data_IF_492292940009
#
_entry.id   IF_492292940009
#
_cell.length_a   1.000
_cell.length_b   1.000
_cell.length_c   1.000
_cell.angle_alpha   90.00
_cell.angle_beta   90.00
_cell.angle_gamma   90.00
#
_symmetry.space_group_name_H-M   'P 1'
#
loop_
_entity.id
_entity.type
_entity.pdbx_description
1 polymer ?
#
# COMPACT_ATOMS: atom_id res chain seq x y z
N UNK A 1 60.48 33.24 -3.39
CA UNK A 1 61.37 32.67 -2.04
C UNK A 1 61.83 30.92 -2.66
N UNK A 2 63.31 31.28 -2.73
CA UNK A 2 63.63 29.87 -3.81
C UNK A 2 63.98 28.52 -2.83
N UNK A 3 63.22 27.76 -3.56
CA UNK A 3 63.03 26.17 -3.37
C UNK A 3 64.94 25.83 -3.78
N UNK A 4 65.54 24.96 -2.78
CA UNK A 4 66.56 23.93 -2.94
C UNK A 4 66.75 23.12 -1.37
N UNK A 5 66.90 22.22 -1.78
CA UNK A 5 68.04 21.03 -2.34
C UNK A 5 67.77 19.73 -2.17
N UNK A 6 68.48 19.00 -2.56
CA UNK A 6 69.69 18.56 -3.00
C UNK A 6 69.07 16.48 -3.58
N UNK A 7 69.81 16.31 -4.44
CA UNK A 7 69.84 15.25 -4.93
C UNK A 7 70.67 14.35 -4.79
N UNK A 8 71.03 12.97 -4.60
CA UNK A 8 72.10 12.13 -5.32
C UNK A 8 73.35 11.27 -4.13
N UNK A 9 73.10 10.01 -3.88
CA UNK A 9 74.65 9.27 -3.39
C UNK A 9 73.82 7.99 -2.96
N UNK A 10 73.11 6.58 -3.71
CA UNK A 10 74.27 5.69 -4.63
C UNK A 10 75.22 4.95 -3.35
N UNK A 11 74.48 3.72 -3.42
CA UNK A 11 75.85 2.30 -3.45
C UNK A 11 75.38 1.51 -3.08
N UNK A 12 74.82 0.68 -4.37
CA UNK A 12 75.11 -1.44 -4.64
C UNK A 12 75.28 -2.32 -3.61
N UNK A 13 73.99 -3.08 -4.18
CA UNK A 13 73.72 -4.62 -3.92
C UNK A 13 74.78 -5.52 -3.23
N UNK A 14 74.82 -6.05 -2.31
CA UNK A 14 75.67 -7.62 -2.48
C UNK A 14 75.45 -8.46 -1.52
N UNK A 15 74.58 -9.95 -1.97
CA UNK A 15 74.91 -10.98 -1.21
C UNK A 15 73.98 -11.76 -0.48
N UNK A 16 72.43 -12.37 -0.68
CA UNK A 16 72.50 -13.62 -0.81
C UNK A 16 72.93 -14.32 0.60
N UNK A 17 71.89 -15.04 1.27
CA UNK A 17 71.64 -15.99 2.08
C UNK A 17 70.60 -16.09 2.20
N UNK A 18 70.72 -17.59 1.43
CA UNK A 18 69.09 -18.05 1.36
C UNK A 18 68.90 -19.50 2.24
N UNK A 19 68.44 -19.21 3.41
CA UNK A 19 68.31 -20.22 4.28
C UNK A 19 67.01 -20.64 4.37
N UNK A 20 66.87 -22.11 3.73
CA UNK A 20 65.70 -22.84 3.35
C UNK A 20 65.46 -23.78 5.01
N UNK A 21 64.52 -22.52 5.60
CA UNK A 21 63.98 -23.31 6.86
C UNK A 21 62.89 -24.25 6.67
N UNK A 22 63.37 -26.07 6.47
CA UNK A 22 62.11 -26.83 6.61
C UNK A 22 61.62 -27.03 7.77
N UNK A 23 60.52 -26.10 7.73
CA UNK A 23 59.54 -26.67 8.33
C UNK A 23 58.51 -27.65 8.80
N UNK A 24 58.78 -28.67 9.75
CA UNK A 24 57.61 -30.37 9.53
C UNK A 24 56.59 -30.00 9.73
N UNK A 25 55.92 -30.08 8.19
CA UNK A 25 54.57 -30.04 8.76
C UNK A 25 53.88 -31.42 9.79
N UNK A 26 54.08 -30.23 10.74
CA UNK A 26 53.45 -31.53 12.03
C UNK A 26 52.04 -31.05 11.19
N UNK A 27 51.27 -32.74 11.18
CA UNK A 27 50.18 -32.40 11.12
C UNK A 27 49.40 -32.51 12.41
N UNK A 28 49.07 -31.00 12.88
CA UNK A 28 47.69 -30.89 13.54
C UNK A 28 46.25 -31.87 12.92
N UNK A 29 46.47 -32.86 13.81
CA UNK A 29 44.91 -33.76 13.57
C UNK A 29 44.90 -32.80 14.63
N UNK A 30 43.29 -31.98 13.93
CA UNK A 30 42.63 -31.59 14.88
C UNK A 30 41.54 -32.55 14.91
N UNK A 31 41.99 -33.61 15.95
CA UNK A 31 40.80 -34.50 16.36
C UNK A 31 39.68 -33.66 16.97
N UNK A 32 39.07 -33.61 15.90
CA UNK A 32 37.09 -33.39 16.06
C UNK A 32 36.69 -34.72 17.05
N UNK A 33 36.94 -34.13 18.19
CA UNK A 33 36.64 -35.04 19.25
C UNK A 33 34.95 -34.82 18.83
N UNK A 34 34.25 -35.57 18.94
CA UNK A 34 32.81 -35.20 18.98
C UNK A 34 32.15 -35.02 20.36
N UNK A 35 32.38 -33.45 19.96
CA UNK A 35 31.81 -32.62 21.52
C UNK A 35 30.59 -33.56 21.93
N UNK A 36 30.81 -34.32 23.20
CA UNK A 36 30.20 -34.94 24.02
C UNK A 36 28.46 -34.43 24.06
N UNK A 37 27.78 -34.04 23.33
CA UNK A 37 26.45 -33.59 23.73
C UNK A 37 26.53 -33.08 25.30
N UNK A 38 26.26 -31.91 25.54
CA UNK A 38 25.89 -31.87 27.20
C UNK A 38 24.71 -32.41 27.32
N UNK A 39 23.99 -32.57 28.83
CA UNK A 39 22.82 -32.94 28.94
C UNK A 39 22.11 -31.68 28.67
N UNK A 40 20.71 -31.83 28.80
CA UNK A 40 19.69 -30.97 28.12
C UNK A 40 19.90 -30.32 26.99
N UNK A 41 20.52 -31.20 26.28
CA UNK A 41 20.96 -30.63 24.62
C UNK A 41 20.81 -31.61 23.14
N UNK A 42 20.45 -31.33 22.27
CA UNK A 42 19.90 -32.63 21.46
C UNK A 42 20.97 -32.12 19.98
N UNK A 43 21.28 -32.68 19.18
CA UNK A 43 22.11 -32.61 18.72
C UNK A 43 21.59 -31.25 17.00
N UNK A 44 22.81 -30.76 16.35
CA UNK A 44 21.70 -29.79 15.81
C UNK A 44 21.23 -31.06 13.73
N UNK A 45 20.07 -30.88 13.45
CA UNK A 45 19.58 -31.36 12.57
C UNK A 45 20.43 -31.43 10.93
N UNK A 46 21.85 -30.06 11.06
CA UNK A 46 22.36 -29.66 9.90
C UNK A 46 23.72 -29.17 10.92
N UNK A 47 24.86 -29.23 10.26
CA UNK A 47 25.76 -28.90 10.89
C UNK A 47 26.49 -29.65 11.61
N UNK A 48 27.60 -29.16 12.69
CA UNK A 48 28.74 -29.14 14.14
C UNK A 48 27.74 -29.17 14.71
N UNK A 49 27.82 -29.58 15.81
CA UNK A 49 27.22 -29.08 17.41
C UNK A 49 26.20 -29.43 17.70
N UNK A 50 25.71 -28.93 18.64
CA UNK A 50 24.21 -29.24 19.55
C UNK A 50 23.62 -27.92 19.76
N UNK A 51 22.13 -28.05 20.12
CA UNK A 51 20.99 -26.80 20.29
C UNK A 51 21.05 -27.28 21.89
N UNK A 52 20.47 -26.28 22.74
CA UNK A 52 19.67 -26.60 23.63
C UNK A 52 18.66 -26.81 24.06
N UNK A 53 17.61 -28.06 24.71
CA UNK A 53 16.66 -27.91 24.74
C UNK A 53 15.97 -27.05 25.25
N UNK A 54 14.30 -27.10 24.70
CA UNK A 54 13.69 -25.62 25.12
C UNK A 54 13.64 -25.93 26.71
N UNK A 55 13.54 -25.11 27.03
CA UNK A 55 13.58 -24.09 28.41
C UNK A 55 15.08 -24.17 29.38
N UNK A 56 16.02 -24.59 28.31
CA UNK A 56 17.32 -24.72 28.06
C UNK A 56 18.32 -23.48 27.22
N UNK A 57 19.38 -22.77 28.02
CA UNK A 57 20.24 -21.72 27.30
C UNK A 57 21.89 -22.21 27.70
N UNK A 58 22.38 -21.94 26.54
CA UNK A 58 23.98 -22.23 26.38
C UNK A 58 24.88 -21.49 27.35
N UNK A 59 25.32 -22.17 28.08
CA UNK A 59 26.32 -21.30 29.18
C UNK A 59 27.90 -21.90 29.30
N UNK A 60 28.87 -21.53 29.08
CA UNK A 60 30.18 -22.02 29.08
C UNK A 60 29.99 -23.24 28.57
N UNK A 61 29.96 -23.28 27.43
CA UNK A 61 29.50 -24.99 26.68
C UNK A 61 29.07 -25.72 27.36
N UNK A 62 27.53 -25.72 28.10
CA UNK A 62 26.73 -26.25 29.14
C UNK A 62 25.14 -26.04 28.67
N UNK A 63 24.28 -26.56 28.77
CA UNK A 63 22.96 -26.12 29.07
C UNK A 63 22.37 -25.73 30.39
N UNK A 64 22.22 -24.34 30.81
CA UNK A 64 21.42 -24.38 32.01
C UNK A 64 20.08 -23.95 31.80
N UNK A 65 19.04 -24.42 32.82
CA UNK A 65 17.77 -24.59 32.80
C UNK A 65 17.80 -22.52 33.00
N UNK A 66 16.09 -22.40 32.33
CA UNK A 66 15.90 -20.70 31.71
C UNK A 66 15.16 -20.64 33.40
N UNK A 67 15.81 -19.65 34.28
CA UNK A 67 14.58 -19.35 35.06
C UNK A 67 13.84 -17.70 34.33
N UNK A 68 12.70 -18.31 34.55
CA UNK A 68 11.44 -17.67 33.95
C UNK A 68 10.89 -16.84 34.90
N UNK A 69 11.08 -15.44 34.99
CA UNK A 69 10.49 -14.40 35.70
C UNK A 69 9.38 -14.16 35.40
N UNK A 70 8.02 -13.62 36.46
CA UNK A 70 6.63 -13.54 36.06
C UNK A 70 6.74 -12.78 34.91
N UNK A 71 5.35 -12.58 34.20
CA UNK A 71 5.09 -12.09 32.91
C UNK A 71 6.13 -12.53 31.72
N UNK A 72 6.94 -13.94 31.68
CA UNK A 72 7.54 -14.32 30.36
C UNK A 72 7.52 -15.28 29.79
N UNK A 73 7.65 -15.33 29.00
CA UNK A 73 7.35 -17.27 28.06
C UNK A 73 8.92 -17.76 27.51
N UNK A 74 8.98 -18.37 27.54
CA UNK A 74 10.26 -19.43 26.86
C UNK A 74 9.61 -19.12 25.39
N UNK A 75 11.46 -18.54 24.88
CA UNK A 75 11.37 -18.98 23.51
C UNK A 75 12.16 -19.97 22.90
N UNK A 76 12.41 -20.35 21.53
CA UNK A 76 13.14 -21.50 21.08
C UNK A 76 14.13 -21.00 20.98
N UNK A 77 15.15 -19.99 21.35
CA UNK A 77 16.42 -19.56 21.01
C UNK A 77 17.53 -20.39 22.64
N UNK A 78 18.06 -20.96 22.07
CA UNK A 78 19.42 -21.84 22.63
C UNK A 78 20.48 -20.17 23.27
N UNK A 79 19.80 -19.20 23.07
CA UNK A 79 21.39 -18.18 22.84
C UNK A 79 20.47 -16.76 23.73
N UNK A 80 21.20 -15.85 24.34
CA UNK A 80 20.28 -14.86 25.11
C UNK A 80 20.05 -15.63 26.55
N UNK A 81 18.98 -14.74 26.79
CA UNK A 81 18.23 -14.83 28.39
C UNK A 81 17.28 -16.15 27.96
N UNK A 82 16.63 -16.80 26.93
CA UNK A 82 16.16 -17.87 26.69
C UNK A 82 14.60 -18.01 26.60
N UNK A 83 14.06 -16.56 27.31
CA UNK A 83 12.83 -15.84 27.23
C UNK A 83 12.66 -15.02 26.38
N UNK A 84 11.10 -14.42 26.49
CA UNK A 84 11.04 -13.18 26.19
C UNK A 84 9.68 -12.75 26.94
N UNK A 85 9.18 -11.50 27.09
CA UNK A 85 8.16 -10.64 27.98
C UNK A 85 7.08 -11.08 26.94
N UNK A 86 5.76 -11.38 27.58
CA UNK A 86 4.57 -11.04 27.36
C UNK A 86 4.34 -9.78 26.66
N UNK A 87 3.40 -9.98 25.71
CA UNK A 87 3.21 -8.80 25.29
C UNK A 87 2.28 -7.28 26.22
N UNK A 88 2.73 -6.36 26.23
CA UNK A 88 3.08 -5.26 26.96
C UNK A 88 3.58 -5.06 28.31
N UNK A 89 4.93 -5.87 28.39
CA UNK A 89 5.66 -5.96 28.92
C UNK A 89 7.05 -6.01 28.23
N UNK A 90 7.99 -4.89 28.75
CA UNK A 90 9.57 -5.03 28.21
C UNK A 90 10.71 -5.29 29.72
N UNK A 91 11.63 -5.82 28.57
CA UNK A 91 12.63 -6.55 29.33
C UNK A 91 13.41 -5.56 30.46
N UNK A 92 13.52 -5.57 31.38
CA UNK A 92 14.29 -4.98 32.54
C UNK A 92 15.57 -5.69 33.27
N UNK A 93 16.80 -6.10 32.68
CA UNK A 93 17.45 -7.03 33.36
C UNK A 93 16.78 -8.32 33.06
N UNK A 94 17.27 -9.10 34.57
CA UNK A 94 16.24 -10.48 34.39
C UNK A 94 14.60 -10.46 34.74
N UNK A 95 13.61 -9.51 34.90
CA UNK A 95 12.54 -9.37 34.72
C UNK A 95 12.05 -8.65 34.03
N UNK A 96 10.30 -9.34 33.59
CA UNK A 96 9.75 -8.48 33.03
C UNK A 96 8.79 -7.26 33.21
N UNK A 97 8.58 -6.03 33.07
CA UNK A 97 7.99 -4.50 33.95
C UNK A 97 7.41 -3.96 32.88
N UNK A 98 5.74 -3.73 33.01
CA UNK A 98 5.20 -3.41 32.46
C UNK A 98 5.55 -2.13 31.60
N UNK A 99 4.73 -2.15 30.58
CA UNK A 99 5.28 -1.18 29.41
C UNK A 99 4.92 0.04 30.35
N UNK A 100 5.49 0.86 30.16
CA UNK A 100 4.87 2.49 30.48
C UNK A 100 4.37 3.21 29.37
N UNK A 101 3.04 2.96 29.08
CA UNK A 101 2.33 3.81 28.27
C UNK A 101 1.94 5.37 28.78
N UNK A 102 2.16 6.07 27.71
CA UNK A 102 1.50 7.40 28.37
C UNK A 102 -0.01 7.40 28.21
N UNK A 103 -0.47 8.23 28.47
CA UNK A 103 -1.93 8.41 28.63
C UNK A 103 -2.59 8.11 27.47
N UNK A 104 -3.87 7.56 27.09
CA UNK A 104 -4.42 7.42 25.79
C UNK A 104 -3.59 6.66 25.03
N UNK A 105 -3.23 5.72 25.21
CA UNK A 105 -1.85 4.89 24.24
C UNK A 105 -2.24 3.09 24.72
N UNK A 106 -2.27 2.34 23.63
CA UNK A 106 -2.45 0.78 24.20
C UNK A 106 -1.11 0.19 22.96
N UNK A 107 -0.78 -1.27 23.55
CA UNK A 107 0.52 -1.85 22.63
C UNK A 107 -0.85 -2.36 21.63
N UNK A 108 0.26 -1.99 20.70
CA UNK A 108 -0.30 -2.01 19.06
C UNK A 108 0.93 -3.83 18.51
N UNK A 109 1.84 -3.93 18.72
CA UNK A 109 2.56 -4.95 18.34
C UNK A 109 2.28 -6.33 18.79
N UNK A 110 2.33 -7.33 17.87
CA UNK A 110 2.44 -8.64 18.55
C UNK A 110 3.73 -8.76 19.35
N UNK A 111 5.03 -8.12 19.05
CA UNK A 111 5.84 -8.12 19.68
C UNK A 111 6.24 -6.93 20.43
N UNK A 112 6.90 -6.67 21.73
CA UNK A 112 7.92 -5.67 21.95
C UNK A 112 7.87 -3.97 21.94
N UNK A 113 7.57 -3.17 22.32
CA UNK A 113 8.25 -1.67 22.09
C UNK A 113 7.27 -0.82 21.36
N UNK A 114 6.39 -1.20 20.63
CA UNK A 114 5.38 -0.55 19.90
C UNK A 114 3.72 -0.18 20.41
N UNK A 115 3.99 0.97 20.45
CA UNK A 115 2.59 1.01 21.45
C UNK A 115 1.53 2.17 19.80
N UNK A 116 0.69 2.60 20.00
CA UNK A 116 -0.27 3.12 19.10
C UNK A 116 -1.35 4.08 19.93
N UNK A 117 -2.08 5.18 19.61
CA UNK A 117 -3.17 6.35 20.40
C UNK A 117 -4.17 5.36 20.20
N UNK A 118 -5.11 5.55 20.92
CA UNK A 118 -6.77 5.27 21.45
C UNK A 118 -7.01 6.15 20.36
N UNK A 119 -8.31 5.57 19.61
CA UNK A 119 -9.27 6.23 18.70
C UNK A 119 -9.37 7.98 19.43
N UNK A 120 -9.40 8.52 18.51
CA UNK A 120 -9.09 10.31 18.67
C UNK A 120 -8.52 10.56 19.13
N UNK A 121 -7.43 10.10 19.34
CA UNK A 121 -5.65 10.52 19.73
C UNK A 121 -4.83 10.17 18.70
N UNK A 122 -4.03 10.91 18.78
CA UNK A 122 -2.59 11.09 17.16
C UNK A 122 -1.30 11.00 18.50
N UNK A 123 -0.35 10.21 17.44
CA UNK A 123 1.05 9.99 18.16
C UNK A 123 1.86 11.59 17.55
N UNK A 124 1.71 12.07 18.96
CA UNK A 124 2.59 13.42 18.84
C UNK A 124 4.05 13.36 19.45
N UNK A 125 5.38 13.28 19.24
CA UNK A 125 6.15 12.30 19.80
C UNK A 125 6.27 11.25 20.44
N UNK A 126 6.77 11.52 22.03
CA UNK A 126 6.09 10.07 23.05
C UNK A 126 4.72 10.21 23.77
N UNK A 127 3.87 10.82 23.26
CA UNK A 127 2.27 11.62 23.71
C UNK A 127 1.20 11.29 22.91
N UNK A 128 0.35 11.10 23.19
CA UNK A 128 -1.29 10.78 22.80
C UNK A 128 -2.32 12.02 22.75
N UNK A 129 -2.13 12.97 21.92
CA UNK A 129 -3.04 13.99 21.82
C UNK A 129 -4.10 13.97 21.02
N UNK A 130 -5.04 14.40 21.96
CA UNK A 130 -6.55 14.24 21.53
C UNK A 130 -6.16 15.48 19.92
N UNK A 131 -7.33 14.36 18.96
CA UNK A 131 -7.49 15.11 17.34
C UNK A 131 -8.47 16.43 18.05
N UNK A 132 -8.22 17.72 17.68
CA UNK A 132 -9.12 18.33 17.64
C UNK A 132 -10.29 18.37 16.83
N UNK A 133 -11.31 17.90 16.96
CA UNK A 133 -12.51 17.35 15.59
C UNK A 133 -12.47 18.86 15.75
N UNK A 134 -13.25 19.54 14.53
CA UNK A 134 -14.03 20.52 14.64
C UNK A 134 -15.60 20.40 14.40
N UNK A 135 -16.57 21.46 14.51
CA UNK A 135 -17.91 21.40 14.47
C UNK A 135 -18.30 20.76 13.06
N UNK A 136 -18.69 19.94 12.88
CA UNK A 136 -19.53 19.37 11.63
C UNK A 136 -18.07 18.53 11.32
N UNK A 137 -17.80 17.70 12.27
CA UNK A 137 -16.20 16.80 11.57
C UNK A 137 -16.44 15.49 12.68
N UNK A 138 -16.24 14.32 12.08
CA UNK A 138 -16.11 13.40 12.56
C UNK A 138 -14.65 12.65 12.65
N UNK A 139 -14.35 11.74 13.59
CA UNK A 139 -12.98 11.43 13.90
C UNK A 139 -13.01 10.18 12.59
N UNK A 140 -11.82 10.27 11.80
CA UNK A 140 -11.40 9.43 10.40
C UNK A 140 -10.93 7.91 10.76
N UNK A 141 -11.40 7.37 10.33
CA UNK A 141 -10.53 6.06 10.06
C UNK A 141 -9.02 5.73 9.96
N UNK A 142 -8.69 6.89 8.94
CA UNK A 142 -7.28 7.02 8.38
C UNK A 142 -6.17 7.52 9.47
N UNK A 143 -4.83 7.08 9.96
CA UNK A 143 -4.12 7.45 10.83
C UNK A 143 -3.17 8.25 10.03
N UNK A 144 -3.29 8.55 7.84
CA UNK A 144 -2.93 9.28 7.30
C UNK A 144 -3.51 11.11 7.72
N UNK A 145 -3.15 12.43 7.35
CA UNK A 145 -3.61 13.35 7.57
C UNK A 145 -3.97 14.00 8.85
N UNK A 146 -5.35 15.08 9.02
CA UNK A 146 -5.79 15.54 10.27
C UNK A 146 -6.17 14.27 11.19
N UNK A 147 -6.58 13.32 11.20
CA UNK A 147 -7.20 12.94 12.20
C UNK A 147 -9.08 12.77 11.96
N UNK A 148 -9.25 13.57 11.10
CA UNK A 148 -10.77 13.95 11.09
C UNK A 148 -11.19 14.34 9.89
N UNK A 149 -12.70 13.87 9.49
CA UNK A 149 -13.26 14.41 8.13
C UNK A 149 -14.43 14.89 8.57
N UNK A 150 -14.70 15.62 7.52
CA UNK A 150 -16.35 16.60 7.64
C UNK A 150 -17.75 15.44 7.58
N UNK A 151 -18.51 15.86 8.21
CA UNK A 151 -19.65 15.10 7.76
C UNK A 151 -20.50 15.69 6.32
N UNK A 152 -21.31 14.70 5.78
CA UNK A 152 -22.02 14.92 4.37
C UNK A 152 -22.53 16.25 4.07
N UNK A 153 -21.85 17.46 3.29
CA UNK A 153 -22.31 18.94 3.10
C UNK A 153 -21.52 19.56 3.44
N UNK A 154 -20.33 19.19 4.19
CA UNK A 154 -19.46 20.18 4.44
C UNK A 154 -17.72 19.59 4.45
N UNK A 155 -16.84 20.65 3.86
CA UNK A 155 -15.61 20.15 3.10
C UNK A 155 -15.00 21.04 4.25
N UNK A 156 -13.34 20.00 4.05
CA UNK A 156 -12.36 20.89 4.62
C UNK A 156 -11.62 21.51 3.98
N UNK A 157 -11.44 22.82 5.26
CA UNK A 157 -10.60 24.44 4.97
C UNK A 157 -10.41 24.69 6.32
N UNK A 158 -8.58 24.32 5.95
CA UNK A 158 -8.00 24.55 6.34
C UNK A 158 -7.97 23.17 8.17
N UNK A 159 -8.84 24.02 9.17
CA UNK A 159 -8.84 23.33 10.61
C UNK A 159 -10.60 23.52 11.15
N UNK A 160 -11.05 23.56 9.83
CA UNK A 160 -12.78 23.70 10.33
C UNK A 160 -13.52 22.89 8.97
N UNK A 161 -14.38 22.45 9.31
CA UNK A 161 -15.61 22.05 8.21
C UNK A 161 -16.40 22.71 8.54
N UNK A 162 -16.59 23.69 6.41
CA UNK A 162 -17.03 24.47 5.82
C UNK A 162 -18.55 24.20 5.33
N UNK A 163 -19.62 24.63 5.08
CA UNK A 163 -20.65 24.45 4.63
C UNK A 163 -20.52 24.36 3.16
N UNK A 164 -20.77 22.82 2.28
CA UNK A 164 -21.04 23.14 0.68
C UNK A 164 -22.12 24.04 0.33
N UNK A 165 -22.41 24.94 -0.54
CA UNK A 165 -22.68 25.92 -0.76
C UNK A 165 -23.33 24.89 -2.29
N UNK A 166 -24.61 24.49 -2.24
CA UNK A 166 -25.35 23.94 -3.48
C UNK A 166 -25.93 24.50 -4.10
N UNK A 167 -25.45 24.92 -5.49
CA UNK A 167 -26.70 25.98 -6.90
C UNK A 167 -27.69 25.20 -6.90
N UNK A 168 -28.65 26.04 -7.65
CA UNK A 168 -29.72 25.16 -7.93
C UNK A 168 -29.62 24.18 -8.90
N UNK A 169 -30.90 22.87 -8.57
CA UNK A 169 -30.12 21.87 -9.22
C UNK A 169 -29.31 20.83 -8.90
N UNK A 170 -28.58 21.20 -7.77
CA UNK A 170 -27.46 19.96 -7.65
C UNK A 170 -27.88 19.36 -5.83
N UNK A 171 -27.54 18.26 -5.97
CA UNK A 171 -27.28 16.94 -5.09
C UNK A 171 -26.31 16.83 -4.30
N UNK A 172 -26.17 16.77 -2.71
CA UNK A 172 -24.70 16.06 -2.37
C UNK A 172 -24.63 14.62 -2.61
N UNK A 173 -22.93 14.34 -2.92
CA UNK A 173 -22.69 13.29 -3.41
C UNK A 173 -21.79 13.01 -1.82
N UNK A 174 -21.12 11.68 -1.80
CA UNK A 174 -20.73 10.89 -0.81
C UNK A 174 -18.88 11.48 -1.24
N UNK A 175 -18.70 11.69 -2.10
CA UNK A 175 -17.21 12.06 -2.05
C UNK A 175 -16.92 13.69 -2.16
N UNK A 176 -16.70 13.76 -1.03
CA UNK A 176 -16.17 15.23 -0.49
C UNK A 176 -14.84 15.73 -0.81
N UNK A 177 -13.90 15.04 -1.84
CA UNK A 177 -12.70 15.37 -2.65
C UNK A 177 -12.49 16.23 -3.67
N UNK A 178 -14.12 16.35 -4.29
CA UNK A 178 -14.10 17.67 -5.58
C UNK A 178 -14.88 18.67 -4.66
N UNK A 179 -15.92 19.06 -5.72
CA UNK A 179 -16.74 19.95 -5.21
C UNK A 179 -17.86 19.51 -4.56
N UNK A 180 -18.41 17.92 -3.73
CA UNK A 180 -19.08 17.44 -2.56
C UNK A 180 -20.90 17.60 -3.58
N UNK A 181 -20.55 17.71 -4.40
CA UNK A 181 -22.34 18.06 -5.03
C UNK A 181 -21.78 17.75 -6.67
N UNK A 182 -23.13 17.00 -6.75
CA UNK A 182 -23.32 16.71 -8.65
C UNK A 182 -24.43 17.12 -8.76
N UNK A 183 -24.26 18.14 -10.65
CA UNK A 183 -26.03 18.08 -10.78
C UNK A 183 -27.19 16.96 -10.99
N UNK A 184 -28.72 17.48 -10.30
CA UNK A 184 -29.63 16.96 -10.84
C UNK A 184 -29.82 16.02 -11.95
N UNK A 185 -30.32 15.01 -12.39
CA UNK A 185 -30.35 14.53 -13.92
C UNK A 185 -30.89 15.96 -14.94
N UNK A 186 -30.39 15.75 -15.60
CA UNK A 186 -31.38 17.07 -16.85
C UNK A 186 -30.50 18.17 -16.53
N UNK A 187 -29.04 18.07 -16.10
CA UNK A 187 -28.30 19.59 -15.55
C UNK A 187 -26.56 18.92 -15.77
N UNK A 188 -26.06 19.95 -16.16
CA UNK A 188 -24.52 19.74 -16.30
C UNK A 188 -23.89 21.12 -15.72
N UNK A 189 -22.36 20.28 -14.88
CA UNK A 189 -21.72 21.92 -14.42
C UNK A 189 -21.11 22.67 -15.07
N UNK A 190 -21.43 23.70 -15.01
CA UNK A 190 -21.34 24.75 -16.01
C UNK A 190 -20.30 25.92 -15.07
N UNK A 191 -19.36 25.94 -15.49
CA UNK A 191 -18.52 27.05 -13.94
C UNK A 191 -19.32 27.27 -12.41
N UNK A 192 -19.42 25.71 -11.96
CA UNK A 192 -20.03 25.77 -10.88
C UNK A 192 -21.27 25.79 -10.52
N UNK A 193 -21.98 25.97 -11.36
CA UNK A 193 -23.83 25.80 -11.78
C UNK A 193 -24.55 25.27 -12.55
N UNK A 194 -25.20 24.43 -12.15
CA UNK A 194 -26.38 23.32 -12.92
C UNK A 194 -26.92 24.16 -13.47
N UNK A 195 -26.61 23.92 -14.98
CA UNK A 195 -26.84 24.25 -16.31
C UNK A 195 -28.04 23.09 -16.79
N UNK A 196 -29.22 23.63 -17.70
CA UNK A 196 -29.99 22.78 -17.75
C UNK A 196 -29.45 22.17 -19.01
N UNK A 197 -29.29 21.10 -19.81
CA UNK A 197 -29.08 20.45 -20.99
C UNK A 197 -30.43 20.61 -21.80
N UNK A 198 -29.80 20.87 -22.56
CA UNK A 198 -30.64 21.21 -24.39
C UNK A 198 -30.88 19.57 -24.95
N UNK A 199 -32.20 19.12 -24.51
CA UNK A 199 -32.03 17.72 -25.16
C UNK A 199 -33.02 18.23 -26.50
N UNK A 200 -32.36 17.88 -27.93
CA UNK A 200 -33.21 18.07 -29.22
C UNK A 200 -34.06 17.01 -29.23
N UNK A 201 -34.73 17.45 -30.44
CA UNK A 201 -35.80 17.13 -31.22
C UNK A 201 -35.27 15.13 -30.76
N UNK A 202 -36.47 14.30 -30.46
CA UNK A 202 -35.96 12.85 -31.13
C UNK A 202 -34.64 12.68 -30.33
N UNK A 203 -34.45 13.05 -29.22
CA UNK A 203 -33.44 12.64 -27.91
C UNK A 203 -33.89 12.67 -26.34
N UNK A 204 -32.98 11.99 -26.01
CA UNK A 204 -33.58 11.76 -24.61
C UNK A 204 -32.23 11.73 -23.38
N UNK A 205 -32.69 12.11 -22.64
CA UNK A 205 -31.63 11.99 -21.16
C UNK A 205 -30.44 10.64 -20.91
N UNK A 206 -29.62 10.57 -20.93
CA UNK A 206 -28.57 10.04 -20.97
C UNK A 206 -27.80 9.95 -19.62
N UNK A 207 -28.14 8.66 -18.97
CA UNK A 207 -26.31 8.70 -17.80
C UNK A 207 -25.93 8.02 -17.82
N UNK A 208 -25.82 7.40 -19.55
CA UNK A 208 -24.45 6.63 -19.60
C UNK A 208 -23.01 7.15 -20.03
N UNK A 209 -23.51 8.69 -20.77
CA UNK A 209 -22.25 9.46 -21.72
C UNK A 209 -21.48 10.44 -20.31
N UNK A 210 -19.96 10.12 -20.78
CA UNK A 210 -18.80 10.82 -20.22
C UNK A 210 -19.25 12.46 -21.71
N UNK A 211 -20.21 12.60 -21.98
CA UNK A 211 -20.82 13.27 -23.10
C UNK A 211 -21.41 14.86 -22.78
N UNK A 212 -23.05 15.18 -23.54
CA UNK A 212 -23.83 15.59 -23.05
C UNK A 212 -24.74 15.53 -22.48
N UNK A 213 -24.65 14.52 -21.78
CA UNK A 213 -26.11 13.86 -21.40
C UNK A 213 -27.17 13.69 -21.48
N UNK A 214 -27.08 13.28 -23.13
CA UNK A 214 -28.38 12.85 -23.49
C UNK A 214 -27.73 12.24 -25.02
N UNK A 215 -28.96 10.97 -25.16
CA UNK A 215 -28.75 10.54 -26.62
C UNK A 215 -29.99 10.27 -27.60
N UNK A 216 -29.81 10.22 -28.96
CA UNK A 216 -30.86 10.10 -29.27
C UNK A 216 -31.98 9.31 -29.53
N UNK A 217 -33.32 8.73 -29.94
CA UNK A 217 -34.10 8.18 -29.70
C UNK A 217 -33.79 7.26 -30.90
N UNK A 218 -34.01 5.69 -30.88
CA UNK A 218 -33.93 4.65 -31.50
C UNK A 218 -34.53 4.79 -33.13
N UNK A 219 -33.96 5.03 -34.11
CA UNK A 219 -34.09 5.55 -35.17
C UNK A 219 -33.53 6.38 -35.47
N UNK A 220 -32.66 7.20 -35.07
CA UNK A 220 -32.20 8.74 -34.84
C UNK A 220 -30.24 8.56 -34.65
N UNK A 221 -29.86 9.25 -35.26
CA UNK A 221 -28.44 8.90 -35.25
C UNK A 221 -27.82 10.87 -35.04
N UNK A 222 -26.76 10.69 -33.93
CA UNK A 222 -26.36 12.21 -33.68
C UNK A 222 -25.58 12.50 -34.37
N UNK A 223 -25.79 13.62 -34.75
CA UNK A 223 -25.42 15.16 -35.60
C UNK A 223 -25.28 16.25 -35.32
N UNK A 224 -24.03 16.20 -34.82
CA UNK A 224 -23.08 18.23 -33.92
C UNK A 224 -24.58 17.39 -33.06
N UNK A 225 -25.33 18.84 -32.53
CA UNK A 225 -25.96 18.83 -31.58
C UNK A 225 -27.64 18.52 -31.83
N UNK A 226 -27.39 17.34 -32.54
CA UNK A 226 -29.21 17.25 -33.08
C UNK A 226 -29.46 15.55 -33.46
N UNK A 227 -30.32 15.71 -33.50
CA UNK A 227 -30.49 13.76 -33.64
C UNK A 227 -31.36 13.79 -35.44
N UNK A 228 -30.62 13.45 -35.86
CA UNK A 228 -31.76 13.21 -36.99
C UNK A 228 -31.81 11.80 -37.53
N UNK A 229 -33.51 11.30 -37.93
CA UNK A 229 -33.35 10.36 -38.69
C UNK A 229 -32.93 9.63 -39.65
N UNK A 230 -32.51 8.23 -39.08
CA UNK A 230 -31.67 6.83 -39.64
C UNK A 230 -32.48 7.11 -41.44
N UNK A 231 -31.99 7.17 -42.53
CA UNK A 231 -32.91 6.92 -43.15
C UNK A 231 -32.42 5.18 -43.83
N UNK A 232 -33.60 4.31 -43.75
CA UNK A 232 -33.33 3.28 -43.71
C UNK A 232 -33.73 3.00 -45.93
N UNK A 233 -32.73 2.15 -46.72
CA UNK A 233 -32.98 1.95 -47.66
C UNK A 233 -33.79 0.51 -47.82
N UNK A 234 -34.08 0.19 -48.70
CA UNK A 234 -35.07 -0.57 -49.31
C UNK A 234 -34.10 -1.99 -48.85
N UNK A 235 -34.87 -3.02 -48.19
CA UNK A 235 -34.30 -4.40 -47.83
C UNK A 235 -33.06 -4.36 -46.33
N UNK A 236 -33.43 -2.96 -45.39
CA UNK A 236 -32.72 -2.81 -44.36
C UNK A 236 -33.78 -2.68 -43.10
N UNK A 237 -32.74 -3.26 -42.09
CA UNK A 237 -33.54 -2.71 -40.86
C UNK A 237 -32.48 -1.80 -39.74
N UNK A 238 -32.80 -1.45 -38.51
CA UNK A 238 -31.94 -0.74 -37.70
C UNK A 238 -31.16 -1.81 -36.99
N UNK A 239 -29.57 -1.35 -36.67
CA UNK A 239 -29.31 -2.28 -36.17
C UNK A 239 -29.66 -1.97 -34.75
N UNK A 240 -28.69 -3.01 -33.34
CA UNK A 240 -29.24 -3.39 -32.42
C UNK A 240 -28.79 -2.22 -31.58
N UNK A 241 -27.87 -1.31 -32.14
CA UNK A 241 -27.88 0.24 -30.84
C UNK A 241 -28.80 0.72 -31.80
N UNK A 242 -29.64 0.85 -33.19
CA UNK A 242 -30.55 1.67 -33.59
C UNK A 242 -29.91 3.06 -33.78
N UNK A 243 -28.81 3.45 -33.86
CA UNK A 243 -28.13 4.17 -34.18
C UNK A 243 -27.57 4.36 -35.87
N UNK A 244 -27.77 2.87 -36.57
CA UNK A 244 -27.75 2.91 -38.22
C UNK A 244 -28.40 1.69 -38.06
N UNK A 245 -28.08 0.71 -39.36
CA UNK A 245 -28.92 -0.11 -40.03
C UNK A 245 -28.07 -0.94 -40.77
N UNK A 246 -28.55 -2.27 -40.64
CA UNK A 246 -28.29 -3.58 -41.46
C UNK A 246 -28.81 -3.94 -42.30
N UNK A 247 -28.32 -4.83 -43.45
CA UNK A 247 -29.41 -5.59 -44.68
C UNK A 247 -30.02 -6.53 -43.78
N UNK A 248 -31.40 -6.76 -44.16
CA UNK A 248 -32.03 -7.88 -44.10
C UNK A 248 -31.53 -9.22 -45.09
N UNK A 249 -31.28 -10.31 -44.20
CA UNK A 249 -31.12 -11.36 -44.74
C UNK A 249 -31.98 -11.97 -46.04
N UNK A 250 -31.25 -12.37 -47.07
CA UNK A 250 -29.84 -12.43 -47.83
C UNK A 250 -28.84 -10.81 -48.27
N UNK A 251 -29.52 -10.29 -48.30
CA UNK A 251 -28.98 -8.87 -49.29
C UNK A 251 -27.67 -8.19 -47.90
N UNK A 252 -26.55 -7.52 -48.86
CA UNK A 252 -25.53 -7.40 -48.05
C UNK A 252 -25.50 -5.35 -48.74
N UNK A 253 -24.75 -5.06 -47.34
CA UNK A 253 -24.49 -3.40 -47.43
C UNK A 253 -23.57 -3.70 -48.18
N UNK A 254 -23.56 -2.60 -49.78
CA UNK A 254 -23.35 -2.18 -50.46
C UNK A 254 -23.22 -0.64 -50.55
N UNK A 255 -22.33 0.72 -50.29
CA UNK A 255 -22.57 1.89 -50.12
C UNK A 255 -23.61 2.08 -49.00
N UNK A 256 -24.88 3.19 -49.23
CA UNK A 256 -26.09 3.29 -48.84
C UNK A 256 -26.77 2.27 -49.07
N UNK A 257 -26.84 1.08 -49.68
CA UNK A 257 -27.70 0.27 -50.35
C UNK A 257 -27.60 -0.95 -49.77
N UNK A 258 -28.71 -1.69 -49.94
CA UNK A 258 -29.05 -3.56 -49.51
C UNK A 258 -28.81 -4.15 -50.92
N UNK A 259 -27.90 -4.83 -51.55
CA UNK A 259 -28.06 -5.63 -52.73
C UNK A 259 -27.92 -7.19 -52.56
N UNK A 260 -28.62 -7.73 -53.40
CA UNK A 260 -28.27 -9.29 -53.08
C UNK A 260 -26.68 -9.28 -53.36
N UNK A 261 -26.08 -10.46 -53.00
CA UNK A 261 -24.80 -10.77 -53.63
C UNK A 261 -25.08 -11.90 -55.02
N UNK A 262 -24.22 -11.39 -55.91
CA UNK A 262 -24.48 -12.05 -57.24
C UNK A 262 -24.15 -13.74 -57.39
N UNK A 263 -24.69 -14.30 -57.48
CA UNK A 263 -24.73 -15.82 -57.40
C UNK A 263 -23.39 -15.98 -58.46
N UNK A 264 -22.77 -15.51 -58.88
CA UNK A 264 -21.51 -15.48 -59.83
C UNK A 264 -20.18 -14.54 -59.56
N UNK A 265 -19.47 -15.49 -58.52
CA UNK A 265 -17.94 -15.13 -58.29
C UNK A 265 -17.73 -16.01 -57.39
#
# INVERSE_FOLDING_TARGET
>A
MNTKRSKLGVIKYALIYLVVFAVPAELALAQEGKAAIPANATAKAYGSGWKCDRGYRKNAGSCIAVTLPENAYLTDSSYGVGWACQHGYEQDEDNCLPLALPANAYVSGLSGDTWSCNRGFRKLGNTCEAIPVPMNGYLAQSSSGPGWTCERGYRAVADACVAIVLPENAYLTANTYDSGWECDRGYQEIKGACDSIKVPANGHLSERDYGQGWECDRGYRKTQATCVAVVLPENAHLDFAGHDWNCNKPYHKRKQACTLADRND
#
